data_IF_320527423182
#
_entry.id   IF_320527423182
#
_cell.length_a   1.000
_cell.length_b   1.000
_cell.length_c   1.000
_cell.angle_alpha   90.00
_cell.angle_beta   90.00
_cell.angle_gamma   90.00
#
_symmetry.space_group_name_H-M   'P 1'
#
loop_
_entity.id
_entity.type
_entity.pdbx_description
1 polymer ?
#
# COMPACT_ATOMS: atom_id res chain seq x y z
N UNK A 1 -5.06 -32.21 6.88
CA UNK A 1 -5.51 -31.30 7.70
C UNK A 1 -4.77 -30.13 8.20
N UNK A 2 -4.70 -29.27 7.42
CA UNK A 2 -3.64 -27.79 7.50
C UNK A 2 -4.36 -26.91 8.74
N UNK A 3 -3.33 -26.97 9.69
CA UNK A 3 -3.19 -26.41 10.97
C UNK A 3 -1.68 -25.22 11.34
N UNK A 4 -0.69 -25.34 10.33
CA UNK A 4 0.17 -24.69 10.59
C UNK A 4 1.04 -23.51 9.67
N UNK A 5 -0.27 -23.13 8.58
CA UNK A 5 0.16 -21.84 8.06
C UNK A 5 0.31 -20.05 8.20
N UNK A 6 -0.61 -19.98 9.27
CA UNK A 6 -0.59 -18.78 10.21
C UNK A 6 0.61 -18.35 10.69
N UNK A 7 1.59 -18.82 11.59
CA UNK A 7 2.28 -18.24 12.52
C UNK A 7 3.34 -18.12 11.50
N UNK A 8 3.81 -18.94 10.24
CA UNK A 8 4.74 -18.76 9.16
C UNK A 8 4.70 -17.00 8.46
N UNK A 9 3.82 -16.45 8.13
CA UNK A 9 3.12 -15.25 7.51
C UNK A 9 3.81 -14.34 8.84
N UNK A 10 3.16 -14.14 9.78
CA UNK A 10 3.60 -13.54 11.11
C UNK A 10 5.10 -13.40 11.52
N UNK A 11 5.85 -14.83 11.25
CA UNK A 11 7.37 -14.65 11.58
C UNK A 11 8.08 -14.09 10.29
N UNK A 12 8.16 -14.06 9.09
CA UNK A 12 7.93 -13.49 8.08
C UNK A 12 8.02 -11.83 8.09
N UNK A 13 7.15 -11.27 8.47
CA UNK A 13 7.16 -10.09 8.59
C UNK A 13 7.84 -9.42 10.14
N UNK A 14 7.69 -9.89 10.77
CA UNK A 14 8.50 -10.31 11.94
C UNK A 14 9.79 -9.91 11.96
N UNK A 15 10.24 -11.07 10.96
CA UNK A 15 11.54 -11.45 10.46
C UNK A 15 12.23 -10.35 9.89
N UNK A 16 11.32 -9.86 9.04
CA UNK A 16 11.67 -8.89 7.91
C UNK A 16 12.08 -7.13 8.87
N UNK A 17 11.16 -7.12 10.05
CA UNK A 17 11.27 -6.05 10.67
C UNK A 17 13.10 -5.91 11.29
N UNK A 18 13.46 -7.47 11.87
CA UNK A 18 14.37 -7.60 12.45
C UNK A 18 15.61 -7.72 11.50
N UNK A 19 15.93 -8.08 10.07
CA UNK A 19 16.88 -7.91 9.32
C UNK A 19 17.23 -6.42 8.79
N UNK A 20 15.91 -5.93 8.73
CA UNK A 20 16.52 -4.35 8.34
C UNK A 20 16.84 -3.92 9.57
N UNK A 21 17.13 -4.11 11.24
CA UNK A 21 17.92 -3.41 11.49
C UNK A 21 19.38 -3.43 11.84
N UNK A 22 19.86 -4.80 10.53
CA UNK A 22 21.36 -5.07 10.74
C UNK A 22 21.89 -4.13 9.61
N UNK A 23 21.10 -4.26 8.45
CA UNK A 23 21.95 -3.28 7.51
C UNK A 23 21.41 -1.52 7.87
N UNK A 24 20.97 -1.41 8.64
CA UNK A 24 20.48 0.09 9.17
C UNK A 24 21.67 0.72 9.39
N UNK A 25 22.46 0.18 10.86
CA UNK A 25 23.82 -0.01 11.20
C UNK A 25 25.05 0.62 10.33
N UNK A 26 25.06 0.09 9.07
CA UNK A 26 25.91 0.52 8.09
C UNK A 26 25.76 1.58 7.30
N UNK A 27 24.35 2.22 7.47
CA UNK A 27 23.55 3.74 7.45
C UNK A 27 24.21 4.38 8.14
N UNK A 28 23.68 3.93 9.50
CA UNK A 28 24.05 4.62 10.41
C UNK A 28 24.99 5.30 10.89
N UNK A 29 26.40 4.24 10.78
CA UNK A 29 27.54 4.30 10.82
C UNK A 29 28.16 5.54 9.91
N UNK A 30 27.73 5.38 8.41
CA UNK A 30 28.01 6.17 7.76
C UNK A 30 27.26 7.85 7.76
N UNK A 31 26.03 8.21 8.67
CA UNK A 31 25.11 9.55 8.78
C UNK A 31 26.34 9.87 9.84
N UNK A 32 27.09 9.55 11.14
CA UNK A 32 27.60 10.08 11.59
C UNK A 32 28.78 10.32 11.72
N UNK A 33 29.28 10.24 10.49
CA UNK A 33 30.52 9.84 9.79
C UNK A 33 30.36 11.40 9.13
N UNK A 34 28.88 11.06 8.24
CA UNK A 34 29.09 12.38 7.22
C UNK A 34 27.21 12.54 6.85
N UNK A 35 27.57 13.65 7.67
CA UNK A 35 25.39 13.82 7.58
C UNK A 35 25.31 14.26 5.91
N UNK A 36 25.70 14.62 5.37
CA UNK A 36 25.96 15.35 3.47
C UNK A 36 25.52 13.62 2.29
N UNK A 37 25.82 12.39 3.02
CA UNK A 37 25.47 11.00 2.65
C UNK A 37 24.11 10.96 2.48
N UNK A 38 23.48 11.44 1.33
CA UNK A 38 22.08 10.93 1.11
C UNK A 38 21.96 8.91 1.01
N UNK A 39 21.81 7.87 2.22
CA UNK A 39 21.44 6.63 1.80
C UNK A 39 19.84 7.05 1.10
N UNK A 40 20.52 6.31 -0.14
CA UNK A 40 19.65 6.33 -1.23
C UNK A 40 18.48 5.01 -0.49
N UNK A 41 17.14 5.18 -1.11
CA UNK A 41 16.26 4.10 -0.93
C UNK A 41 16.16 2.85 -1.14
N UNK A 42 16.39 2.02 -0.19
CA UNK A 42 16.73 0.83 -0.74
C UNK A 42 14.95 -0.34 -0.58
N UNK A 43 15.11 -0.45 -1.88
CA UNK A 43 13.52 -1.31 -2.24
C UNK A 43 14.35 -2.98 -2.46
N UNK A 44 13.46 -3.43 -1.97
CA UNK A 44 13.31 -4.63 -2.32
C UNK A 44 12.18 -5.39 -2.43
N UNK A 45 11.97 -6.35 -3.55
CA UNK A 45 10.55 -7.60 -3.65
C UNK A 45 11.19 -8.86 -4.11
N UNK A 46 10.54 -9.84 -3.66
CA UNK A 46 10.97 -11.28 -3.42
C UNK A 46 9.48 -11.99 -3.93
N UNK A 47 9.19 -12.79 -5.01
CA UNK A 47 8.47 -13.67 -4.88
C UNK A 47 8.51 -14.99 -4.02
N UNK A 48 7.52 -14.87 -3.19
CA UNK A 48 7.75 -15.84 -1.94
C UNK A 48 6.01 -16.80 -2.33
N UNK A 49 5.61 -17.98 -2.76
CA UNK A 49 4.58 -18.82 -2.89
C UNK A 49 3.74 -17.80 -3.39
N UNK A 50 2.65 -18.17 -3.88
CA UNK A 50 2.41 -16.88 -4.12
C UNK A 50 1.79 -15.78 -4.43
N UNK A 51 2.17 -15.01 -3.96
CA UNK A 51 2.68 -13.92 -3.58
C UNK A 51 4.38 -12.90 -3.58
N UNK A 52 4.13 -11.75 -3.54
CA UNK A 52 5.25 -10.72 -3.39
C UNK A 52 5.74 -10.33 -2.31
N UNK A 53 6.48 -10.64 -1.43
CA UNK A 53 7.19 -10.03 -0.14
C UNK A 53 7.65 -8.54 -0.65
N UNK A 54 7.60 -7.14 -0.04
CA UNK A 54 7.94 -6.41 -1.16
C UNK A 54 8.56 -5.47 0.13
N UNK A 55 9.31 -4.17 0.35
CA UNK A 55 9.87 -3.48 1.12
C UNK A 55 10.45 -2.15 0.08
N UNK A 56 10.91 -1.35 1.41
CA UNK A 56 11.57 -0.13 1.35
C UNK A 56 11.88 0.16 2.85
N UNK A 57 13.24 1.13 2.73
CA UNK A 57 13.99 1.86 3.69
C UNK A 57 14.41 2.88 2.85
N UNK A 58 14.21 3.98 3.51
CA UNK A 58 15.15 5.50 3.20
C UNK A 58 14.77 6.07 4.04
N UNK A 59 15.66 7.59 3.98
CA UNK A 59 15.64 8.76 4.46
C UNK A 59 15.65 9.93 4.19
N UNK A 60 15.35 10.78 4.91
CA UNK A 60 15.04 11.91 4.36
C UNK A 60 15.29 12.97 5.57
N UNK A 61 15.41 14.27 5.17
CA UNK A 61 15.71 15.44 6.12
C UNK A 61 14.63 15.42 7.17
N UNK A 62 13.96 14.96 7.08
CA UNK A 62 12.52 14.71 8.09
C UNK A 62 12.68 13.48 8.74
N UNK A 63 13.50 12.34 8.55
CA UNK A 63 13.87 11.20 9.32
C UNK A 63 14.42 9.79 8.65
N UNK A 64 14.05 8.84 9.17
CA UNK A 64 13.85 7.53 8.82
C UNK A 64 12.65 6.73 8.53
N UNK A 65 12.25 6.31 7.38
CA UNK A 65 11.26 5.51 7.23
C UNK A 65 11.65 3.87 6.61
N UNK A 66 10.40 3.03 6.51
CA UNK A 66 10.75 1.93 6.37
C UNK A 66 9.31 1.72 6.36
N UNK A 67 9.24 0.66 5.02
CA UNK A 67 7.77 0.29 4.62
C UNK A 67 8.03 -1.09 4.13
N UNK A 68 7.17 -2.24 4.47
CA UNK A 68 6.87 -3.15 4.13
C UNK A 68 5.63 -4.02 3.93
N UNK A 69 5.49 -5.27 3.10
CA UNK A 69 4.37 -5.71 2.90
C UNK A 69 4.74 -7.23 2.24
N UNK A 70 3.10 -8.13 1.95
CA UNK A 70 2.84 -8.83 1.19
C UNK A 70 1.46 -8.61 0.16
N UNK A 71 1.90 -9.24 -0.88
CA UNK A 71 1.10 -9.17 -1.66
C UNK A 71 0.29 -10.22 -2.40
N UNK A 72 -0.71 -10.60 -2.48
CA UNK A 72 -1.04 -11.63 -3.80
C UNK A 72 -2.33 -11.44 -4.81
N UNK A 73 -2.44 -11.88 -5.35
CA UNK A 73 -3.37 -12.58 -6.66
C UNK A 73 -4.34 -13.18 -5.80
N UNK A 74 -5.31 -12.77 -5.77
CA UNK A 74 -6.72 -13.61 -5.14
C UNK A 74 -7.07 -14.84 -6.18
N UNK A 75 -7.27 -14.02 -7.13
CA UNK A 75 -7.86 -14.14 -8.61
C UNK A 75 -7.53 -13.19 -9.83
N UNK A 76 -6.85 -13.92 -10.98
CA UNK A 76 -6.79 -13.26 -11.92
C UNK A 76 -7.99 -14.32 -13.21
N UNK A 77 -8.53 -13.78 -13.39
CA UNK A 77 -9.82 -14.58 -14.47
C UNK A 77 -10.38 -13.42 -15.38
N UNK A 78 -11.42 -14.23 -15.70
CA UNK A 78 -12.67 -13.68 -16.59
C UNK A 78 -13.55 -12.38 -16.07
N UNK A 79 -13.42 -12.53 -14.76
CA UNK A 79 -14.11 -11.79 -13.38
C UNK A 79 -13.44 -10.28 -13.76
N UNK A 80 -12.06 -10.50 -13.30
CA UNK A 80 -11.13 -9.56 -13.46
C UNK A 80 -10.00 -10.01 -12.63
N UNK A 81 -8.61 -8.92 -12.48
CA UNK A 81 -8.04 -9.40 -11.44
C UNK A 81 -8.32 -8.86 -9.85
N UNK A 82 -8.11 -9.43 -8.82
CA UNK A 82 -8.16 -9.17 -7.09
C UNK A 82 -6.74 -9.28 -6.68
N UNK A 83 -5.94 -8.12 -6.33
CA UNK A 83 -5.24 -8.24 -5.43
C UNK A 83 -5.17 -8.18 -4.00
N UNK A 84 -4.98 -8.95 -3.42
CA UNK A 84 -5.11 -8.61 -1.75
C UNK A 84 -3.46 -8.29 -1.19
N UNK A 85 -3.25 -7.18 -0.28
CA UNK A 85 -2.09 -6.75 -0.07
C UNK A 85 -2.09 -6.66 1.77
N UNK A 86 -1.24 -6.82 2.12
CA UNK A 86 -1.43 -6.77 3.49
C UNK A 86 0.21 -5.53 3.60
N UNK A 87 0.30 -4.20 4.05
CA UNK A 87 1.35 -3.90 4.49
C UNK A 87 1.68 -3.21 5.59
N UNK A 88 2.74 -2.56 6.54
CA UNK A 88 2.97 -1.70 7.36
C UNK A 88 3.91 -0.92 7.23
N UNK A 89 4.34 0.37 7.98
CA UNK A 89 5.22 0.93 7.70
C UNK A 89 5.53 1.68 9.10
N UNK A 90 6.79 2.02 9.12
CA UNK A 90 7.61 2.72 10.35
C UNK A 90 7.81 4.40 9.98
N UNK A 91 7.47 5.18 10.64
CA UNK A 91 8.78 6.38 10.43
C UNK A 91 9.10 7.07 11.83
N UNK A 92 10.55 7.40 12.21
CA UNK A 92 11.15 7.67 13.06
C UNK A 92 11.68 9.44 12.44
N UNK A 93 10.81 10.39 13.51
CA UNK A 93 10.89 11.68 12.74
C UNK A 93 11.29 12.35 13.89
N UNK A 94 12.20 13.55 13.86
CA UNK A 94 12.11 14.42 14.99
C UNK A 94 10.81 14.91 15.39
N UNK A 95 10.11 15.25 15.10
CA UNK A 95 8.67 14.99 15.24
C UNK A 95 7.75 14.09 16.25
N UNK A 96 8.40 13.06 15.95
CA UNK A 96 7.08 11.94 16.55
C UNK A 96 7.54 10.53 15.87
N UNK A 97 7.54 9.00 16.22
CA UNK A 97 7.98 8.44 16.12
C UNK A 97 6.26 7.96 14.98
N UNK A 98 5.95 7.56 14.29
CA UNK A 98 4.91 6.82 13.74
C UNK A 98 4.94 5.49 13.16
N UNK A 99 3.95 4.76 13.58
CA UNK A 99 3.91 3.22 12.96
C UNK A 99 2.41 2.61 12.56
N UNK A 100 2.20 2.79 11.53
CA UNK A 100 0.91 2.48 10.57
C UNK A 100 0.88 0.57 9.87
N UNK A 101 -0.29 0.01 10.16
CA UNK A 101 -0.65 -1.19 9.29
C UNK A 101 -1.52 -1.73 8.63
N UNK A 102 -2.03 -2.43 7.46
CA UNK A 102 -3.29 -2.01 6.52
C UNK A 102 -3.11 -3.02 5.40
N UNK A 103 -4.45 -3.15 5.27
CA UNK A 103 -4.44 -4.10 4.37
C UNK A 103 -5.37 -3.73 3.13
N UNK A 104 -5.15 -3.98 2.14
CA UNK A 104 -5.48 -3.19 0.66
C UNK A 104 -6.08 -4.41 -0.44
N UNK A 105 -7.18 -4.28 -0.62
CA UNK A 105 -7.98 -5.04 -1.86
C UNK A 105 -8.24 -4.06 -3.32
N UNK A 106 -7.41 -4.22 -4.40
CA UNK A 106 -7.54 -3.45 -5.44
C UNK A 106 -8.54 -4.73 -6.27
N UNK A 107 -8.95 -3.91 -7.11
CA UNK A 107 -9.99 -4.83 -8.27
C UNK A 107 -10.21 -4.61 -9.21
N UNK A 108 -9.52 -5.07 -10.42
CA UNK A 108 -9.99 -4.07 -11.81
C UNK A 108 -10.24 -5.38 -12.93
N UNK A 109 -11.20 -4.93 -13.71
CA UNK A 109 -11.80 -5.80 -14.72
C UNK A 109 -10.95 -4.70 -15.89
N UNK A 110 -9.90 -4.77 -16.89
CA UNK A 110 -9.35 -4.24 -17.89
C UNK A 110 -10.33 -4.43 -19.05
N UNK A 111 -11.12 -5.70 -18.87
CA UNK A 111 -12.50 -5.79 -20.55
C UNK A 111 -13.71 -4.89 -19.95
N UNK A 112 -13.91 -4.66 -19.14
CA UNK A 112 -14.80 -3.64 -17.96
C UNK A 112 -15.26 -2.43 -18.17
N UNK A 113 -13.72 -1.45 -18.48
CA UNK A 113 -12.97 -0.65 -18.04
C UNK A 113 -13.60 -0.54 -16.42
N UNK A 114 -13.47 -0.95 -15.19
CA UNK A 114 -13.87 -0.81 -13.95
C UNK A 114 -12.49 -0.91 -12.95
N UNK A 115 -12.87 -0.19 -12.22
CA UNK A 115 -12.06 -0.63 -11.19
C UNK A 115 -12.34 0.03 -9.72
N UNK A 116 -12.08 -0.91 -8.69
CA UNK A 116 -12.65 -0.27 -7.50
C UNK A 116 -11.56 -0.75 -6.17
N UNK A 117 -11.51 -0.25 -5.14
CA UNK A 117 -10.33 -0.43 -4.36
C UNK A 117 -10.87 0.16 -2.87
N UNK A 118 -10.60 -0.91 -2.07
CA UNK A 118 -10.80 -0.48 -0.73
C UNK A 118 -9.56 -0.74 0.49
N UNK A 119 -9.78 -0.03 1.37
CA UNK A 119 -7.82 -0.09 1.65
C UNK A 119 -8.39 0.39 3.20
N UNK A 120 -7.89 -0.38 4.54
CA UNK A 120 -8.03 -0.18 6.09
C UNK A 120 -6.32 0.14 6.35
N UNK A 121 -6.16 0.90 7.06
CA UNK A 121 -5.12 1.51 7.65
C UNK A 121 -5.54 1.64 9.08
N UNK A 122 -4.59 1.28 10.18
CA UNK A 122 -4.41 1.53 11.60
C UNK A 122 -2.86 2.00 11.58
N UNK A 123 -3.27 2.95 12.62
CA UNK A 123 -2.27 3.93 13.40
C UNK A 123 -1.94 3.26 14.42
N UNK A 124 -0.94 3.25 15.06
CA UNK A 124 -0.47 2.91 16.08
C UNK A 124 -0.50 3.62 17.08
N UNK A 125 -1.25 3.80 18.43
CA UNK A 125 -1.54 5.16 19.25
C UNK A 125 -2.49 6.22 18.33
N UNK A 126 -3.22 5.44 17.23
CA UNK A 126 -3.79 6.74 16.45
C UNK A 126 -5.23 5.98 15.99
N UNK A 127 -5.58 7.06 14.94
CA UNK A 127 -6.53 6.59 14.32
C UNK A 127 -6.84 5.91 13.27
N UNK A 128 -7.59 4.91 12.98
CA UNK A 128 -8.48 3.95 12.04
C UNK A 128 -8.63 4.68 10.56
N UNK A 129 -8.60 4.16 9.68
CA UNK A 129 -8.86 5.03 8.17
C UNK A 129 -9.37 4.14 7.34
N UNK A 130 -10.82 4.01 6.79
CA UNK A 130 -11.35 3.28 5.55
C UNK A 130 -11.16 4.21 4.43
N UNK A 131 -10.44 3.72 3.65
CA UNK A 131 -10.71 4.04 2.39
C UNK A 131 -11.38 3.38 0.95
N UNK A 132 -12.32 3.93 0.12
CA UNK A 132 -13.14 2.48 -0.77
C UNK A 132 -13.15 3.75 -1.78
N UNK A 133 -12.82 3.48 -2.97
CA UNK A 133 -13.35 4.16 -4.33
C UNK A 133 -13.79 2.73 -5.12
N UNK A 134 -14.62 3.22 -6.29
CA UNK A 134 -14.95 2.67 -7.55
C UNK A 134 -15.00 3.42 -8.94
N UNK A 135 -14.35 2.58 -9.81
CA UNK A 135 -14.88 3.78 -10.76
C UNK A 135 -14.93 2.95 -12.35
N UNK A 136 -15.67 3.20 -13.24
CA UNK A 136 -15.98 2.64 -14.48
C UNK A 136 -15.89 3.80 -15.98
N UNK A 137 -15.53 2.76 -16.65
CA UNK A 137 -15.28 4.19 -18.33
C UNK A 137 -16.46 3.67 -19.01
N UNK A 138 -16.94 4.04 -19.86
CA UNK A 138 -18.08 3.27 -20.96
C UNK A 138 -17.76 4.23 -22.27
N UNK A 139 -16.78 3.02 -23.06
CA UNK A 139 -16.26 3.80 -24.14
C UNK A 139 -17.62 3.21 -25.58
N UNK A 140 -18.50 4.67 -25.30
CA UNK A 140 -19.67 4.46 -26.60
C UNK A 140 -18.93 4.45 -28.04
N UNK A 141 -18.14 4.67 -28.85
CA UNK A 141 -17.57 4.88 -30.43
C UNK A 141 -16.04 5.10 -29.63
N UNK A 142 -15.03 4.88 -30.89
CA UNK A 142 -13.89 5.27 -30.89
C UNK A 142 -13.25 6.06 -30.67
N UNK A 143 -14.13 7.63 -30.73
CA UNK A 143 -13.98 8.83 -30.08
C UNK A 143 -15.10 9.49 -29.09
N UNK A 144 -15.57 8.51 -28.83
CA UNK A 144 -16.43 8.84 -27.06
C UNK A 144 -16.72 8.20 -26.23
N UNK A 145 -15.90 8.72 -24.72
CA UNK A 145 -15.72 8.10 -23.74
C UNK A 145 -16.43 8.83 -22.18
N UNK A 146 -17.05 8.27 -22.03
CA UNK A 146 -17.41 8.19 -20.01
C UNK A 146 -16.84 8.17 -18.93
N UNK A 147 -16.50 8.32 -17.95
CA UNK A 147 -16.20 8.22 -16.97
C UNK A 147 -17.07 8.31 -15.60
N UNK A 148 -17.08 7.74 -14.74
CA UNK A 148 -17.50 7.84 -13.71
C UNK A 148 -16.87 7.21 -12.39
N UNK A 149 -17.12 8.06 -11.70
CA UNK A 149 -16.54 7.48 -10.28
C UNK A 149 -16.86 7.87 -9.14
N UNK A 150 -16.70 7.43 -7.35
CA UNK A 150 -16.19 8.24 -6.48
C UNK A 150 -15.67 7.39 -5.51
N UNK A 151 -15.48 8.03 -4.39
CA UNK A 151 -14.99 8.01 -3.44
C UNK A 151 -15.20 7.88 -2.06
N UNK A 152 -14.86 7.31 -0.89
CA UNK A 152 -15.30 7.34 0.16
C UNK A 152 -14.04 6.99 1.28
N UNK A 153 -13.73 8.33 2.58
CA UNK A 153 -12.41 8.35 3.30
C UNK A 153 -13.30 8.05 4.56
N UNK A 154 -13.03 7.63 5.31
CA UNK A 154 -14.16 7.67 6.84
C UNK A 154 -12.83 7.55 7.69
N UNK A 155 -12.22 8.08 9.10
CA UNK A 155 -11.82 7.94 10.20
C UNK A 155 -12.67 7.11 10.45
N UNK A 156 -12.45 6.00 11.42
CA UNK A 156 -13.09 5.20 12.06
C UNK A 156 -12.83 5.52 13.61
N UNK A 157 -14.41 5.58 13.94
CA UNK A 157 -14.33 6.07 15.42
C UNK A 157 -14.31 7.68 15.75
N UNK A 158 -14.36 8.83 14.70
CA UNK A 158 -13.99 10.18 14.95
C UNK A 158 -14.48 10.61 13.61
N UNK A 159 -15.17 11.56 13.46
CA UNK A 159 -15.90 12.53 12.16
C UNK A 159 -16.85 11.86 11.72
N UNK A 160 -17.31 12.55 10.60
CA UNK A 160 -18.25 12.20 9.26
C UNK A 160 -17.36 11.82 8.35
N UNK A 161 -18.00 10.55 7.55
CA UNK A 161 -17.33 10.19 6.15
C UNK A 161 -17.22 11.16 4.91
N UNK A 162 -16.17 11.53 4.49
CA UNK A 162 -16.14 12.37 3.08
C UNK A 162 -16.32 11.47 2.20
N UNK A 163 -16.84 12.08 0.66
CA UNK A 163 -17.43 11.46 -0.07
C UNK A 163 -17.00 12.43 -1.29
N UNK A 164 -16.61 11.65 -2.18
CA UNK A 164 -16.40 12.51 -3.36
C UNK A 164 -16.72 11.27 -4.71
N UNK A 165 -17.70 12.31 -5.24
CA UNK A 165 -18.00 11.59 -7.17
C UNK A 165 -17.76 12.62 -8.04
N UNK A 166 -17.59 12.07 -9.06
CA UNK A 166 -16.77 12.30 -10.41
C UNK A 166 -17.66 11.73 -11.58
N UNK A 167 -17.36 12.64 -12.70
CA UNK A 167 -17.54 12.25 -13.88
C UNK A 167 -17.24 12.75 -14.93
N UNK A 168 -16.60 13.07 -15.82
CA UNK A 168 -15.70 12.95 -17.31
C UNK A 168 -16.40 12.67 -18.47
N UNK A 169 -16.86 13.07 -19.42
CA UNK A 169 -17.46 13.23 -20.75
C UNK A 169 -16.40 13.73 -21.78
N UNK A 170 -15.57 12.80 -22.25
CA UNK A 170 -14.55 13.09 -23.77
C UNK A 170 -14.93 12.89 -24.86
N UNK A 171 -14.87 13.97 -25.45
CA UNK A 171 -14.92 13.27 -27.57
C UNK A 171 -13.86 13.63 -27.77
N UNK A 172 -13.36 13.29 -28.96
CA UNK A 172 -12.38 13.44 -29.95
C UNK A 172 -12.92 13.49 -31.51
N UNK A 173 -12.36 14.73 -31.81
CA UNK A 173 -12.81 15.58 -33.00
C UNK A 173 -12.08 15.00 -34.34
#
# INVERSE_FOLDING_TARGET
MHRHQLPIIGFAVMACLQLGSCMSIECMQSYVLDPRKPCSDVKWGKQVGKGTVFGTLGSNDQGLYGKGGYKQDIFNDARGKLEGQAHGTRVLGPNGDTSSFGGKLDWNNVNKDARATIELTKQIHGPTNLDASASKVWNFDKNTRLSAGGTVTQELGHGKPDYGVGATFQHDW
#
